data_IF_296582740421
#
_entry.id   IF_296582740421
#
_cell.length_a   1.000
_cell.length_b   1.000
_cell.length_c   1.000
_cell.angle_alpha   90.00
_cell.angle_beta   90.00
_cell.angle_gamma   90.00
#
_symmetry.space_group_name_H-M   'P 1'
#
loop_
_entity.id
_entity.type
_entity.pdbx_description
1 polymer ?
#
# COMPACT_ATOMS: atom_id res chain seq x y z
N UNK A 1 14.07 -33.20 10.56
CA UNK A 1 13.14 -34.94 10.50
C UNK A 1 13.92 -35.24 11.82
N UNK A 2 15.21 -35.13 12.52
CA UNK A 2 15.37 -36.03 14.02
C UNK A 2 14.52 -35.00 15.13
N UNK A 3 14.56 -34.03 15.05
CA UNK A 3 14.12 -33.02 16.34
C UNK A 3 12.64 -33.09 15.87
N UNK A 4 11.50 -33.59 15.59
CA UNK A 4 10.21 -33.76 15.32
C UNK A 4 9.96 -35.14 15.82
N UNK A 5 10.83 -36.29 15.55
CA UNK A 5 10.64 -37.54 16.16
C UNK A 5 10.13 -37.43 17.25
N UNK A 6 8.74 -37.84 17.42
CA UNK A 6 7.95 -38.12 18.85
C UNK A 6 7.81 -37.07 19.53
N UNK A 7 7.46 -36.42 18.81
CA UNK A 7 7.17 -34.94 19.42
C UNK A 7 6.05 -34.61 18.54
N UNK A 8 5.15 -33.36 19.13
CA UNK A 8 3.67 -32.82 18.96
C UNK A 8 4.68 -31.80 17.74
N UNK A 9 3.77 -32.10 16.67
CA UNK A 9 4.58 -30.70 15.52
C UNK A 9 3.41 -29.96 15.15
N UNK A 10 3.54 -28.54 15.30
CA UNK A 10 2.51 -27.49 14.71
C UNK A 10 3.32 -27.12 13.25
N UNK A 11 2.28 -27.00 12.57
CA UNK A 11 2.34 -26.12 11.40
C UNK A 11 2.08 -24.80 11.70
N UNK A 12 3.16 -23.78 11.81
CA UNK A 12 2.48 -22.41 11.95
C UNK A 12 3.04 -21.33 10.82
N UNK A 13 2.98 -21.79 9.29
CA UNK A 13 3.47 -20.81 8.69
C UNK A 13 2.13 -20.19 8.30
N UNK A 14 1.98 -18.98 7.60
CA UNK A 14 1.13 -18.00 6.88
C UNK A 14 -0.41 -18.49 6.44
N UNK A 15 -1.26 -17.43 7.35
CA UNK A 15 -2.50 -17.89 6.96
C UNK A 15 -3.14 -18.38 5.52
N UNK A 16 -2.30 -17.19 4.35
CA UNK A 16 -2.42 -17.65 3.03
C UNK A 16 -2.35 -19.34 2.36
N UNK A 17 -2.62 -19.24 1.04
CA UNK A 17 -2.54 -20.29 0.10
C UNK A 17 -1.25 -20.75 0.04
N UNK A 18 -0.12 -19.52 -0.11
CA UNK A 18 1.26 -20.38 0.04
C UNK A 18 1.60 -20.70 1.42
N UNK A 19 1.24 -20.00 2.49
CA UNK A 19 1.69 -20.62 3.60
C UNK A 19 1.20 -21.93 3.59
N UNK A 20 -0.38 -22.61 3.61
CA UNK A 20 -1.23 -23.47 3.54
C UNK A 20 -0.51 -24.98 2.77
N UNK A 21 0.10 -24.40 1.56
CA UNK A 21 0.84 -25.34 0.42
C UNK A 21 2.41 -25.70 1.36
N UNK A 22 2.74 -24.78 2.01
CA UNK A 22 4.29 -24.87 2.70
C UNK A 22 4.19 -26.02 3.95
N UNK A 23 2.86 -25.67 5.03
CA UNK A 23 2.32 -26.75 5.65
C UNK A 23 2.16 -28.28 4.75
N UNK A 24 1.40 -27.93 4.43
CA UNK A 24 1.23 -29.40 3.45
C UNK A 24 2.44 -30.30 3.26
N UNK A 25 3.11 -29.47 2.66
CA UNK A 25 4.74 -29.78 1.75
C UNK A 25 5.01 -30.69 3.32
N UNK A 26 5.18 -29.48 4.38
CA UNK A 26 6.14 -30.03 5.83
C UNK A 26 5.30 -31.44 6.48
N UNK A 27 4.18 -31.36 6.31
CA UNK A 27 3.34 -32.50 6.75
C UNK A 27 3.76 -33.71 6.08
N UNK A 28 3.72 -33.41 4.81
CA UNK A 28 4.33 -34.60 3.68
C UNK A 28 5.59 -35.47 4.10
N UNK A 29 6.56 -34.31 4.22
CA UNK A 29 8.04 -34.87 4.72
C UNK A 29 8.08 -35.43 6.26
N UNK A 30 7.28 -34.71 6.76
CA UNK A 30 7.52 -35.05 8.49
C UNK A 30 6.43 -36.66 8.49
N UNK A 31 6.01 -37.20 7.70
CA UNK A 31 4.94 -38.35 7.55
C UNK A 31 3.72 -37.98 8.11
N UNK A 32 3.13 -36.81 9.01
CA UNK A 32 2.11 -36.36 9.28
C UNK A 32 1.08 -36.29 8.76
N UNK A 33 0.34 -37.06 9.51
CA UNK A 33 -1.43 -37.06 8.70
C UNK A 33 -1.86 -35.67 8.53
N UNK A 34 -2.50 -34.98 7.21
CA UNK A 34 -3.31 -33.88 6.98
C UNK A 34 -4.65 -34.03 7.24
N UNK A 35 -5.41 -34.98 8.00
CA UNK A 35 -6.39 -35.02 8.99
C UNK A 35 -5.88 -34.87 10.35
N UNK A 36 -5.01 -34.66 11.04
CA UNK A 36 -4.84 -34.09 12.01
C UNK A 36 -4.93 -32.91 12.18
N UNK A 37 -5.26 -32.38 13.67
CA UNK A 37 -5.52 -30.80 14.14
C UNK A 37 -3.74 -30.72 14.44
N UNK A 38 -2.71 -30.29 13.24
CA UNK A 38 -1.66 -29.94 13.28
C UNK A 38 -1.16 -28.16 13.24
N UNK A 39 -2.01 -28.18 12.27
CA UNK A 39 -1.94 -26.51 11.19
C UNK A 39 -2.77 -25.33 12.31
N UNK A 40 -1.76 -24.83 13.28
CA UNK A 40 -2.11 -23.12 14.16
C UNK A 40 -2.03 -21.80 12.51
N UNK A 41 -3.00 -21.18 12.60
CA UNK A 41 -3.17 -20.11 12.33
C UNK A 41 -3.52 -18.96 13.14
N UNK A 42 -2.52 -17.66 12.70
CA UNK A 42 -2.72 -16.36 13.60
C UNK A 42 -2.64 -15.53 12.03
N UNK A 43 -3.41 -14.46 12.76
CA UNK A 43 -3.12 -13.49 11.70
C UNK A 43 -2.11 -11.92 12.20
N UNK A 44 -2.22 -12.38 13.41
CA UNK A 44 -1.14 -11.44 13.78
C UNK A 44 -0.28 -11.93 14.99
N UNK A 45 1.08 -11.35 14.82
CA UNK A 45 1.95 -11.79 16.35
C UNK A 45 2.07 -11.23 17.39
N UNK A 46 0.99 -11.41 17.86
CA UNK A 46 0.76 -11.25 19.35
C UNK A 46 0.61 -12.54 20.61
N UNK A 47 1.06 -11.99 21.70
CA UNK A 47 1.72 -13.23 22.52
C UNK A 47 0.33 -13.81 22.41
N UNK A 48 -0.71 -13.49 22.58
CA UNK A 48 -2.28 -13.89 23.04
C UNK A 48 -3.18 -14.83 21.96
N UNK A 49 -2.72 -13.99 20.57
CA UNK A 49 -2.84 -14.86 19.00
C UNK A 49 -2.37 -15.68 19.10
N UNK A 50 -0.67 -15.68 19.18
CA UNK A 50 -0.11 -17.25 19.65
C UNK A 50 -0.27 -18.15 20.22
N UNK A 51 -0.84 -17.73 21.51
CA UNK A 51 -1.24 -18.93 22.71
C UNK A 51 -3.05 -19.45 22.51
N UNK A 52 -3.60 -18.57 21.73
CA UNK A 52 -4.47 -19.00 21.38
C UNK A 52 -4.57 -20.02 19.95
N UNK A 53 -4.16 -19.47 19.08
CA UNK A 53 -3.94 -20.46 17.85
C UNK A 53 -3.22 -21.98 18.34
N UNK A 54 -2.48 -21.77 19.78
CA UNK A 54 -2.12 -23.51 19.64
C UNK A 54 -3.14 -24.26 20.45
N UNK A 55 -4.06 -23.40 21.49
CA UNK A 55 -5.10 -24.36 21.64
C UNK A 55 -6.30 -24.64 20.78
N UNK A 56 -6.13 -23.70 19.84
CA UNK A 56 -7.16 -24.44 18.40
C UNK A 56 -6.82 -24.10 17.13
N UNK A 57 -5.78 -25.49 17.31
CA UNK A 57 -5.41 -25.99 16.26
C UNK A 57 -6.18 -26.56 15.08
N UNK A 58 -5.72 -26.72 13.26
CA UNK A 58 -6.87 -27.28 12.81
C UNK A 58 -6.52 -28.32 12.17
N UNK A 59 -7.44 -28.77 11.21
CA UNK A 59 -6.59 -29.47 9.96
C UNK A 59 -6.05 -28.74 8.92
N UNK A 60 -5.52 -29.16 7.62
CA UNK A 60 -4.71 -28.66 6.52
C UNK A 60 -6.04 -28.18 5.76
N UNK A 61 -6.36 -27.13 5.00
CA UNK A 61 -7.13 -26.79 3.99
C UNK A 61 -6.64 -27.24 2.38
N UNK A 62 -6.81 -28.33 2.29
CA UNK A 62 -6.91 -28.86 0.95
C UNK A 62 -7.11 -28.02 -0.45
N UNK A 63 -8.08 -27.36 0.14
CA UNK A 63 -8.65 -26.52 -1.20
C UNK A 63 -8.20 -25.10 -1.25
N UNK A 64 -6.98 -24.87 -0.25
CA UNK A 64 -6.23 -23.73 -0.31
C UNK A 64 -4.98 -24.44 -1.34
N UNK A 65 -4.42 -25.79 -0.79
CA UNK A 65 -3.57 -26.45 -0.96
C UNK A 65 -3.51 -26.71 -2.68
N UNK A 66 -4.56 -27.29 -3.30
CA UNK A 66 -4.87 -27.16 -4.23
C UNK A 66 -5.39 -25.65 -5.53
N UNK A 67 -5.59 -24.73 -4.47
CA UNK A 67 -5.66 -23.10 -5.11
C UNK A 67 -4.07 -22.42 -5.72
N UNK A 68 -3.28 -22.74 -4.75
CA UNK A 68 -1.87 -22.65 -4.82
C UNK A 68 -1.15 -23.33 -5.87
N UNK A 69 -1.89 -24.95 -5.77
CA UNK A 69 -0.81 -26.05 -6.84
C UNK A 69 -1.59 -25.44 -8.63
N UNK A 70 -2.80 -25.34 -8.69
CA UNK A 70 -3.27 -24.78 -9.84
C UNK A 70 -2.82 -23.62 -10.26
N UNK A 71 -2.71 -22.42 -9.31
CA UNK A 71 -2.16 -21.48 -9.54
C UNK A 71 -0.63 -21.63 -10.10
N UNK A 72 0.42 -22.43 -9.26
CA UNK A 72 1.77 -22.77 -10.02
C UNK A 72 1.51 -23.69 -11.36
N UNK A 73 0.82 -24.51 -11.75
CA UNK A 73 0.62 -25.19 -12.51
C UNK A 73 0.33 -24.15 -14.21
N UNK A 74 -0.61 -23.47 -13.70
CA UNK A 74 -1.13 -22.34 -14.54
C UNK A 74 -0.30 -21.40 -15.46
N UNK A 75 0.53 -20.65 -14.15
CA UNK A 75 1.80 -20.05 -14.33
C UNK A 75 2.80 -20.51 -15.61
N UNK A 76 3.40 -21.93 -15.04
CA UNK A 76 4.24 -23.12 -15.77
C UNK A 76 3.28 -23.47 -17.23
N UNK A 77 2.23 -23.51 -17.50
CA UNK A 77 1.62 -23.93 -18.95
C UNK A 77 2.13 -22.34 -19.85
N UNK A 78 1.31 -21.34 -18.92
CA UNK A 78 1.54 -19.70 -19.82
C UNK A 78 3.23 -19.39 -20.07
N UNK A 79 3.77 -19.97 -19.40
CA UNK A 79 5.26 -19.09 -19.66
C UNK A 79 5.95 -20.16 -20.39
N UNK A 80 5.39 -21.52 -20.62
CA UNK A 80 6.46 -22.32 -21.41
C UNK A 80 6.01 -22.73 -22.70
N UNK A 81 4.66 -22.27 -22.83
CA UNK A 81 3.80 -22.45 -24.20
C UNK A 81 3.75 -21.10 -24.97
N UNK A 82 3.91 -20.27 -24.24
CA UNK A 82 3.92 -18.45 -24.88
C UNK A 82 5.17 -18.41 -24.72
N UNK A 83 6.05 -18.31 -24.11
CA UNK A 83 7.31 -17.77 -24.72
C UNK A 83 8.09 -18.02 -25.60
N UNK A 84 7.92 -19.58 -26.18
CA UNK A 84 8.77 -20.01 -27.29
C UNK A 84 8.29 -19.52 -28.29
N UNK A 85 6.74 -19.11 -28.41
CA UNK A 85 6.07 -18.43 -29.41
C UNK A 85 6.64 -16.89 -29.34
N UNK A 86 6.91 -16.27 -28.77
CA UNK A 86 7.39 -14.69 -28.57
C UNK A 86 8.82 -14.66 -29.40
N UNK A 87 9.46 -16.10 -28.45
CA UNK A 87 10.85 -15.68 -29.58
C UNK A 87 10.93 -16.24 -30.98
N UNK A 88 10.06 -16.70 -31.63
CA UNK A 88 9.72 -17.02 -32.94
C UNK A 88 9.17 -15.94 -33.71
N UNK A 89 8.67 -15.39 -32.86
CA UNK A 89 7.53 -14.29 -34.09
C UNK A 89 7.72 -13.03 -33.44
N UNK A 90 8.81 -12.64 -32.24
CA UNK A 90 8.29 -11.13 -31.62
C UNK A 90 9.90 -10.91 -31.64
N UNK A 91 10.95 -10.98 -30.46
CA UNK A 91 11.95 -11.32 -30.48
C UNK A 91 12.46 -12.47 -29.37
N UNK A 92 14.06 -12.96 -28.95
CA UNK A 92 14.33 -13.92 -28.30
C UNK A 92 14.73 -13.01 -27.18
N UNK A 93 14.75 -13.96 -26.01
CA UNK A 93 15.10 -13.87 -24.76
C UNK A 93 12.93 -12.70 -23.77
N UNK A 94 12.09 -12.45 -24.81
CA UNK A 94 11.16 -12.25 -24.08
C UNK A 94 10.24 -12.91 -23.25
N UNK A 95 9.72 -13.05 -22.36
CA UNK A 95 8.70 -14.25 -21.25
C UNK A 95 7.49 -13.73 -21.42
N UNK A 96 6.34 -14.19 -21.53
CA UNK A 96 4.89 -14.39 -21.22
C UNK A 96 5.06 -14.79 -19.75
N UNK A 97 3.85 -14.31 -18.82
CA UNK A 97 3.68 -14.54 -17.84
C UNK A 97 2.60 -13.92 -17.20
N UNK A 98 1.09 -14.45 -16.59
CA UNK A 98 0.52 -13.64 -16.11
C UNK A 98 -0.09 -12.70 -15.55
N UNK A 99 1.28 -12.18 -14.38
CA UNK A 99 1.35 -11.00 -13.85
C UNK A 99 1.62 -9.99 -14.90
N UNK A 100 3.01 -10.66 -15.34
CA UNK A 100 3.62 -9.49 -16.28
C UNK A 100 2.74 -8.99 -17.35
N UNK A 101 1.81 -10.04 -18.01
CA UNK A 101 0.93 -9.80 -19.32
C UNK A 101 0.10 -9.06 -18.62
N UNK A 102 -0.71 -9.07 -17.16
CA UNK A 102 -1.26 -8.00 -16.91
C UNK A 102 -0.89 -6.98 -16.86
N UNK A 103 0.36 -6.58 -16.24
CA UNK A 103 0.73 -5.49 -16.07
C UNK A 103 1.18 -4.36 -17.55
N UNK A 104 1.74 -5.47 -18.08
CA UNK A 104 2.05 -4.66 -19.52
C UNK A 104 0.94 -3.75 -20.25
N UNK A 105 -0.51 -4.92 -20.24
CA UNK A 105 -1.38 -4.38 -20.61
C UNK A 105 -2.15 -3.10 -20.25
N UNK A 106 -1.82 -2.81 -18.55
CA UNK A 106 -2.35 -1.35 -18.22
C UNK A 106 -1.30 -0.30 -18.58
N UNK A 107 -0.06 -0.80 -18.90
CA UNK A 107 0.77 0.11 -19.29
C UNK A 107 0.69 0.56 -21.13
N UNK A 108 0.04 -0.65 -21.62
CA UNK A 108 0.42 -0.47 -23.16
C UNK A 108 -1.33 0.61 -23.30
N UNK A 109 -2.06 0.18 -22.35
CA UNK A 109 -3.64 1.01 -22.38
C UNK A 109 -3.44 2.69 -21.96
N UNK A 110 -2.60 2.81 -21.26
CA UNK A 110 -2.30 4.38 -20.84
C UNK A 110 -1.55 5.09 -21.81
N UNK A 111 -0.64 4.26 -22.31
CA UNK A 111 0.21 4.66 -23.80
C UNK A 111 -0.94 5.00 -25.04
N UNK A 112 -1.93 3.98 -25.05
CA UNK A 112 -2.74 4.58 -26.04
C UNK A 112 -3.65 5.64 -25.81
N UNK A 113 -4.02 5.91 -24.64
CA UNK A 113 -4.61 6.95 -24.04
C UNK A 113 -3.87 8.04 -24.36
N UNK A 114 -2.54 8.03 -23.92
CA UNK A 114 -1.69 9.21 -24.33
C UNK A 114 -1.42 9.43 -25.79
N UNK A 115 -1.41 9.02 -26.59
CA UNK A 115 -1.17 8.74 -27.95
C UNK A 115 -2.70 9.53 -28.45
N UNK A 116 -3.76 9.05 -27.90
CA UNK A 116 -5.03 9.78 -28.72
C UNK A 116 -5.16 10.65 -28.06
N UNK A 117 -4.06 11.28 -27.08
CA UNK A 117 -4.64 12.55 -26.50
C UNK A 117 -4.24 13.68 -27.44
N UNK A 118 -5.50 14.43 -27.89
CA UNK A 118 -5.14 15.84 -28.56
C UNK A 118 -5.43 17.06 -27.51
N UNK A 119 -4.10 17.80 -27.80
CA UNK A 119 -3.66 19.16 -27.03
C UNK A 119 -4.96 19.56 -27.34
N UNK A 120 -4.97 20.37 -25.98
CA UNK A 120 -6.22 21.66 -26.30
C UNK A 120 -5.69 23.20 -25.59
N UNK A 121 -5.94 24.11 -26.32
CA UNK A 121 -5.15 25.24 -26.07
C UNK A 121 -6.19 25.60 -25.09
N UNK A 122 -5.91 26.61 -23.90
CA UNK A 122 -6.10 27.26 -22.74
C UNK A 122 -5.47 28.34 -22.66
N UNK A 123 -5.92 29.68 -22.53
CA UNK A 123 -5.41 30.72 -21.58
C UNK A 123 -5.92 30.90 -20.41
N UNK A 124 -4.67 31.60 -19.56
CA UNK A 124 -5.15 31.92 -17.93
C UNK A 124 -4.74 33.26 -17.96
N UNK A 125 -5.49 34.20 -17.40
CA UNK A 125 -4.68 35.73 -16.86
C UNK A 125 -4.88 35.66 -15.07
N UNK A 126 -3.59 35.48 -15.25
CA UNK A 126 -3.15 36.36 -13.59
C UNK A 126 -3.08 37.50 -13.14
N UNK A 127 -3.92 38.66 -12.41
CA UNK A 127 -3.31 39.96 -12.13
C UNK A 127 -3.10 40.13 -11.12
N UNK A 128 -1.45 41.35 -10.99
CA UNK A 128 -1.23 41.31 -10.25
C UNK A 128 -1.60 42.91 -9.30
N UNK A 129 -2.46 42.71 -8.04
CA UNK A 129 -3.28 44.04 -7.66
C UNK A 129 -2.01 44.38 -6.50
N UNK A 130 -2.06 45.90 -6.49
CA UNK A 130 -0.50 46.08 -5.36
C UNK A 130 -1.49 47.13 -4.97
N UNK A 131 -1.53 47.34 -3.54
CA UNK A 131 -1.57 47.93 -2.46
C UNK A 131 -0.55 48.10 -1.36
N UNK A 132 -0.03 49.46 -0.74
CA UNK A 132 0.39 49.43 0.00
C UNK A 132 2.14 48.90 -0.03
N UNK A 133 2.86 48.50 -1.19
CA UNK A 133 3.77 47.96 -1.74
C UNK A 133 3.47 46.35 -1.15
N UNK A 134 2.34 45.66 -1.16
CA UNK A 134 1.98 44.05 -1.33
C UNK A 134 1.70 43.89 -2.46
N UNK A 135 1.31 42.68 -3.04
CA UNK A 135 1.11 42.15 -4.31
C UNK A 135 0.17 41.04 -4.02
N UNK A 136 -0.98 41.09 -4.30
CA UNK A 136 -1.86 40.20 -4.66
C UNK A 136 -1.90 39.55 -5.87
N UNK A 137 -1.43 38.59 -5.98
CA UNK A 137 -1.86 37.77 -7.42
C UNK A 137 -3.44 37.06 -7.65
N UNK A 138 -4.48 37.75 -8.33
CA UNK A 138 -5.97 36.91 -8.40
C UNK A 138 -5.87 36.68 -9.74
N UNK A 139 -6.35 35.24 -10.11
CA UNK A 139 -6.61 34.57 -11.45
C UNK A 139 -8.06 34.88 -11.80
N UNK A 140 -7.99 35.14 -13.25
CA UNK A 140 -9.32 35.70 -13.71
C UNK A 140 -10.06 34.35 -13.40
N UNK A 141 -11.44 34.83 -13.14
CA UNK A 141 -13.03 34.04 -13.12
C UNK A 141 -14.19 33.66 -13.80
N UNK A 142 -14.36 35.07 -13.65
CA UNK A 142 -15.81 35.61 -14.70
C UNK A 142 -15.76 36.60 -15.14
N UNK A 143 -16.79 36.83 -16.15
CA UNK A 143 -17.12 38.22 -16.39
C UNK A 143 -18.38 38.26 -16.95
N UNK A 144 -18.64 39.65 -15.63
CA UNK A 144 -20.27 39.97 -15.65
C UNK A 144 -21.50 38.95 -15.29
N UNK A 145 -20.62 38.12 -13.98
CA UNK A 145 -20.94 36.99 -13.65
C UNK A 145 -21.25 35.49 -14.25
N UNK A 146 -20.75 35.57 -15.36
CA UNK A 146 -20.67 34.35 -15.94
C UNK A 146 -19.19 33.79 -16.04
N UNK A 147 -18.97 32.44 -16.16
CA UNK A 147 -17.82 31.78 -16.08
C UNK A 147 -17.59 31.86 -17.88
N UNK A 148 -16.22 32.37 -18.48
CA UNK A 148 -15.61 32.41 -19.10
C UNK A 148 -14.73 31.54 -19.21
N UNK A 149 -14.62 30.56 -20.28
CA UNK A 149 -13.04 29.82 -20.88
C UNK A 149 -12.43 30.88 -21.99
N UNK A 150 -11.40 31.05 -21.40
CA UNK A 150 -10.21 31.66 -21.86
C UNK A 150 -9.78 31.04 -23.34
N UNK A 151 -10.12 30.77 -24.44
CA UNK A 151 -9.27 29.54 -24.93
C UNK A 151 -8.42 30.66 -26.39
N UNK A 152 -8.74 31.66 -26.21
CA UNK A 152 -8.03 32.44 -27.85
C UNK A 152 -7.15 33.55 -26.90
N UNK A 153 -6.02 34.12 -27.33
CA UNK A 153 -5.06 35.14 -27.03
C UNK A 153 -5.86 36.99 -27.07
N UNK A 154 -7.18 36.49 -27.80
CA UNK A 154 -8.10 37.73 -28.50
C UNK A 154 -8.74 37.81 -26.93
N UNK A 155 -9.22 36.59 -26.40
CA UNK A 155 -10.34 36.34 -25.13
C UNK A 155 -9.89 37.02 -24.28
N UNK A 156 -8.38 36.92 -23.66
CA UNK A 156 -7.42 37.82 -23.01
C UNK A 156 -7.45 38.95 -23.04
N UNK A 157 -7.32 39.57 -24.46
CA UNK A 157 -7.22 41.12 -25.05
C UNK A 157 -8.26 41.59 -24.77
N UNK A 158 -9.03 40.88 -25.11
CA UNK A 158 -11.18 41.29 -24.93
C UNK A 158 -10.95 41.90 -23.36
N UNK A 159 -10.80 40.88 -22.83
CA UNK A 159 -10.88 40.98 -20.79
C UNK A 159 -10.26 42.09 -20.56
N UNK A 160 -8.68 42.03 -20.92
CA UNK A 160 -7.66 43.45 -20.46
C UNK A 160 -8.22 44.37 -20.48
N UNK A 161 -9.19 44.49 -22.13
CA UNK A 161 -8.85 45.77 -22.59
C UNK A 161 -10.46 46.67 -21.93
N UNK A 162 -11.17 46.11 -21.43
CA UNK A 162 -12.15 46.14 -20.52
C UNK A 162 -11.95 46.67 -19.13
N UNK A 163 -11.05 45.85 -18.62
CA UNK A 163 -10.34 46.16 -17.35
C UNK A 163 -9.40 47.53 -16.91
N UNK A 164 -8.78 47.81 -18.17
CA UNK A 164 -7.71 48.45 -17.87
C UNK A 164 -8.55 50.02 -17.27
N UNK A 165 -7.66 50.55 -16.13
CA UNK A 165 -8.13 52.07 -15.72
C UNK A 165 -9.50 51.33 -14.65
N UNK A 166 -10.08 50.32 -14.22
CA UNK A 166 -10.97 50.10 -13.84
C UNK A 166 -10.22 49.68 -11.99
N UNK A 167 -11.47 50.10 -10.91
CA UNK A 167 -10.89 50.11 -9.59
C UNK A 167 -11.50 48.61 -9.05
N UNK A 168 -10.35 47.89 -8.88
CA UNK A 168 -11.27 46.75 -8.00
C UNK A 168 -10.81 46.80 -6.96
N UNK A 169 -12.35 45.81 -6.00
CA UNK A 169 -13.12 46.00 -4.93
C UNK A 169 -12.54 44.68 -4.13
N UNK A 170 -12.55 44.33 -2.83
CA UNK A 170 -12.44 43.18 -2.32
C UNK A 170 -14.27 42.65 -1.88
N UNK A 171 -14.60 41.08 -2.59
CA UNK A 171 -16.16 41.63 -1.89
C UNK A 171 -16.70 40.38 -1.02
N UNK A 172 -15.37 39.60 -0.89
CA UNK A 172 -15.70 38.57 0.13
C UNK A 172 -13.88 37.99 0.79
N UNK A 173 -14.12 37.35 1.63
CA UNK A 173 -12.63 36.70 2.12
C UNK A 173 -13.37 35.62 2.70
N UNK A 174 -13.75 34.53 1.96
CA UNK A 174 -14.06 32.77 2.68
C UNK A 174 -12.73 32.43 3.30
N UNK A 175 -12.68 32.15 4.86
CA UNK A 175 -11.45 31.61 5.58
C UNK A 175 -12.09 30.05 6.09
N UNK A 176 -11.92 28.64 5.66
CA UNK A 176 -12.60 27.22 5.63
C UNK A 176 -11.19 26.52 6.25
N UNK A 177 -11.71 26.13 7.11
CA UNK A 177 -10.58 25.14 8.01
C UNK A 177 -10.54 23.78 7.30
N UNK A 178 -9.46 23.18 6.78
CA UNK A 178 -9.47 21.96 6.03
C UNK A 178 -8.78 20.92 7.22
N UNK A 179 -9.56 19.76 7.10
CA UNK A 179 -9.24 18.74 8.39
C UNK A 179 -8.16 18.03 7.39
N UNK A 180 -6.95 17.50 7.63
CA UNK A 180 -5.93 16.56 7.19
C UNK A 180 -5.65 15.59 8.03
N UNK A 181 -6.91 14.60 7.88
CA UNK A 181 -6.62 13.10 8.01
C UNK A 181 -5.30 12.56 7.96
N UNK A 182 -4.66 11.92 9.13
CA UNK A 182 -3.99 10.92 9.28
C UNK A 182 -4.26 9.97 8.11
N UNK A 183 -3.15 9.40 7.31
CA UNK A 183 -2.86 8.11 5.99
C UNK A 183 -3.41 7.03 7.15
N UNK A 184 -3.57 6.09 6.04
CA UNK A 184 -3.82 4.42 6.81
C UNK A 184 -2.36 3.77 7.07
N UNK A 185 -2.27 2.88 8.12
CA UNK A 185 -1.31 2.32 8.06
C UNK A 185 -0.26 1.72 6.32
N UNK A 186 0.79 1.31 6.16
CA UNK A 186 0.97 1.17 5.00
C UNK A 186 0.39 -0.18 4.37
N UNK A 187 0.24 -0.38 3.03
CA UNK A 187 -0.08 -1.66 2.40
C UNK A 187 1.32 -1.37 1.69
N UNK A 188 1.90 -2.91 1.10
CA UNK A 188 2.89 -2.98 0.05
C UNK A 188 3.06 -2.31 -0.96
N UNK A 189 1.73 -1.55 -1.60
CA UNK A 189 2.18 -1.13 -2.65
C UNK A 189 2.21 0.65 -2.14
N UNK A 190 1.51 1.06 -1.04
CA UNK A 190 1.79 2.30 -0.47
C UNK A 190 3.20 2.68 0.32
N UNK A 191 3.69 1.75 0.86
CA UNK A 191 5.02 1.84 1.59
C UNK A 191 6.09 2.24 0.26
N UNK A 192 6.10 1.35 -0.76
CA UNK A 192 6.45 1.44 -2.28
C UNK A 192 6.96 2.73 -2.76
N UNK A 193 5.65 3.28 -2.48
CA UNK A 193 5.18 4.90 -3.25
C UNK A 193 5.66 5.77 -2.41
N UNK A 194 5.49 5.31 -1.42
CA UNK A 194 6.53 6.64 -0.07
C UNK A 194 7.71 6.64 -0.01
N UNK A 195 8.51 5.41 0.34
CA UNK A 195 9.51 4.95 0.09
C UNK A 195 9.96 5.45 -1.31
N UNK A 196 9.87 5.51 -2.75
CA UNK A 196 10.41 6.03 -3.57
C UNK A 196 10.06 7.67 -3.65
N UNK A 197 9.26 7.97 -3.08
CA UNK A 197 8.56 9.57 -3.07
C UNK A 197 9.86 10.34 -1.69
N UNK A 198 10.12 9.52 -0.65
CA UNK A 198 10.78 10.49 0.49
C UNK A 198 12.29 9.70 0.81
N UNK A 199 12.43 8.68 -0.34
CA UNK A 199 13.68 8.67 0.17
C UNK A 199 14.41 7.54 -1.24
N UNK A 200 14.07 8.05 -2.39
CA UNK A 200 14.38 7.28 -3.75
C UNK A 200 14.67 6.44 -3.93
N UNK A 201 13.65 5.45 -2.72
CA UNK A 201 14.52 3.86 -2.54
C UNK A 201 13.50 3.03 -3.97
N UNK A 202 14.28 2.55 -4.94
CA UNK A 202 13.51 1.63 -5.69
C UNK A 202 12.89 0.42 -5.00
N UNK A 203 12.03 -0.22 -5.72
CA UNK A 203 10.77 -1.22 -5.37
C UNK A 203 11.35 -2.51 -4.46
N UNK A 204 12.84 -2.79 -5.52
CA UNK A 204 13.26 -3.92 -5.25
C UNK A 204 14.16 -3.71 -3.71
N UNK A 205 14.97 -2.57 -3.52
CA UNK A 205 15.71 -1.94 -2.39
C UNK A 205 14.66 -1.82 -1.15
N UNK A 206 13.57 -1.34 -1.70
CA UNK A 206 12.25 -0.88 -0.28
C UNK A 206 12.11 -2.56 0.22
N UNK A 207 11.49 -3.13 -0.38
CA UNK A 207 11.18 -4.65 -0.24
C UNK A 207 12.53 -5.21 0.20
N UNK A 208 13.63 -5.45 0.10
CA UNK A 208 14.83 -5.77 0.50
C UNK A 208 14.58 -5.56 2.37
N UNK A 209 15.01 -3.81 2.32
CA UNK A 209 15.00 -3.28 3.95
C UNK A 209 13.79 -3.89 4.61
N UNK A 210 12.58 -3.69 4.18
CA UNK A 210 11.55 -4.21 4.94
C UNK A 210 11.50 -5.65 5.00
N UNK A 211 11.96 -6.51 4.59
CA UNK A 211 12.18 -8.07 4.97
C UNK A 211 13.24 -7.84 5.65
N UNK A 212 14.48 -7.20 5.94
CA UNK A 212 15.45 -7.13 6.85
C UNK A 212 14.64 -6.67 8.30
N UNK A 213 13.78 -5.41 8.10
CA UNK A 213 13.59 -5.41 9.10
C UNK A 213 12.19 -5.85 9.88
N UNK A 214 11.49 -7.14 8.93
CA UNK A 214 10.37 -8.07 9.56
C UNK A 214 11.27 -9.03 10.07
N UNK A 215 11.95 -9.26 9.32
CA UNK A 215 12.89 -10.73 10.21
C UNK A 215 13.95 -10.04 11.19
N UNK A 216 14.00 -9.48 11.66
CA UNK A 216 14.42 -9.10 12.46
C UNK A 216 16.29 -8.35 12.49
N UNK A 217 16.76 -6.96 13.26
CA UNK A 217 17.83 -6.37 13.17
C UNK A 217 18.49 -6.46 14.67
N UNK A 218 19.31 -7.21 15.00
CA UNK A 218 20.16 -6.86 16.35
C UNK A 218 20.62 -5.53 16.79
N UNK A 219 19.59 -5.47 17.59
CA UNK A 219 19.52 -4.47 18.58
C UNK A 219 20.02 -4.76 19.87
N UNK A 220 21.76 -4.97 19.89
CA UNK A 220 22.04 -4.65 21.24
C UNK A 220 22.02 -4.69 22.83
N UNK A 221 21.15 -2.95 22.13
CA UNK A 221 20.66 -2.24 23.15
C UNK A 221 19.17 -3.18 23.94
N UNK A 222 18.54 -3.80 23.00
CA UNK A 222 17.30 -4.52 22.83
C UNK A 222 17.06 -5.79 23.21
N UNK A 223 17.84 -6.42 23.45
CA UNK A 223 18.39 -8.00 23.87
C UNK A 223 18.53 -9.03 22.95
N UNK A 224 18.42 -8.31 21.85
CA UNK A 224 19.38 -9.33 20.01
C UNK A 224 18.33 -9.41 18.96
N UNK A 225 18.32 -9.79 18.44
CA UNK A 225 17.88 -9.99 16.92
C UNK A 225 15.81 -9.36 17.61
N UNK A 226 15.30 -8.25 16.92
CA UNK A 226 14.20 -7.76 16.99
C UNK A 226 13.86 -7.64 15.90
N UNK A 227 12.21 -8.20 15.34
CA UNK A 227 11.59 -7.65 14.36
C UNK A 227 11.08 -6.11 14.28
N UNK A 228 11.22 -5.29 13.73
CA UNK A 228 10.34 -3.74 13.77
C UNK A 228 9.14 -3.57 13.34
N UNK A 229 8.94 -4.42 12.26
CA UNK A 229 7.56 -3.99 11.65
C UNK A 229 6.45 -5.50 11.21
N UNK A 230 5.95 -5.36 11.22
CA UNK A 230 4.43 -6.39 11.05
C UNK A 230 5.13 -6.84 9.39
N UNK A 231 4.61 -7.87 8.44
CA UNK A 231 4.72 -8.26 7.30
C UNK A 231 4.54 -7.53 6.43
N UNK A 232 5.62 -7.30 5.42
CA UNK A 232 5.70 -6.29 4.72
C UNK A 232 4.62 -6.99 3.24
N UNK A 233 4.71 -8.13 3.05
CA UNK A 233 3.53 -8.28 1.90
C UNK A 233 2.15 -7.99 2.49
N UNK A 234 1.67 -7.50 2.50
CA UNK A 234 0.10 -7.48 2.41
C UNK A 234 -0.33 -6.26 1.86
N UNK A 235 -2.07 -6.66 1.59
CA UNK A 235 -2.74 -5.58 1.05
C UNK A 235 -4.20 -5.16 1.93
N UNK A 236 -3.89 -5.46 3.20
CA UNK A 236 -4.48 -5.48 4.28
C UNK A 236 -3.86 -3.92 5.17
N UNK A 237 -5.05 -3.38 6.00
CA UNK A 237 -4.93 -2.06 6.75
C UNK A 237 -5.37 -2.54 7.99
N UNK A 238 -5.57 -3.61 7.88
CA UNK A 238 -6.02 -3.86 9.60
C UNK A 238 -5.00 -3.75 10.56
N UNK A 239 -5.84 -3.18 11.12
CA UNK A 239 -4.84 -3.38 12.74
C UNK A 239 -5.09 -3.63 14.36
N UNK A 240 -4.32 -4.71 14.93
CA UNK A 240 -4.68 -5.32 16.03
C UNK A 240 -5.05 -4.19 16.69
N UNK A 241 -6.40 -5.07 18.13
CA UNK A 241 -6.60 -3.51 19.06
C UNK A 241 -5.62 -3.21 19.88
N UNK A 242 -4.20 -4.36 20.28
CA UNK A 242 -3.17 -4.20 21.16
C UNK A 242 -2.49 -3.01 20.45
N UNK A 243 -2.24 -3.15 19.31
CA UNK A 243 -1.46 -2.20 18.51
C UNK A 243 -2.25 -0.67 18.73
N UNK A 244 -3.77 -0.56 17.87
CA UNK A 244 -4.42 0.54 18.10
C UNK A 244 -3.61 1.52 19.85
N UNK A 245 -4.43 0.00 20.65
CA UNK A 245 -4.25 0.75 22.06
C UNK A 245 -2.64 1.39 22.43
N UNK A 246 -1.73 0.58 22.24
CA UNK A 246 -0.22 1.05 22.14
C UNK A 246 -0.08 2.13 21.51
N UNK A 247 -0.18 2.57 20.17
CA UNK A 247 -0.22 4.05 19.29
C UNK A 247 -1.33 4.65 20.23
N UNK A 248 -2.53 4.59 20.57
CA UNK A 248 -2.86 6.04 20.98
C UNK A 248 -2.18 6.22 22.79
N UNK A 249 -1.65 5.26 23.33
CA UNK A 249 -1.42 5.65 24.76
C UNK A 249 -0.07 6.40 24.09
N UNK A 250 0.81 6.18 23.19
CA UNK A 250 1.91 6.58 22.93
C UNK A 250 1.44 8.19 22.51
N UNK A 251 0.86 8.31 21.57
CA UNK A 251 -0.13 9.25 21.20
C UNK A 251 -0.23 10.46 22.02
N UNK A 252 -0.90 9.84 23.20
CA UNK A 252 -1.32 10.35 24.19
C UNK A 252 -0.42 11.17 25.69
N UNK A 253 0.78 10.36 25.54
CA UNK A 253 1.92 10.68 26.52
C UNK A 253 2.45 11.52 25.85
N UNK A 254 3.45 11.75 24.64
CA UNK A 254 3.84 12.07 23.37
C UNK A 254 3.49 13.92 23.20
N UNK A 255 2.62 13.90 22.31
CA UNK A 255 1.90 14.54 21.51
C UNK A 255 0.82 15.50 21.72
N UNK A 256 -0.91 14.25 22.83
CA UNK A 256 -1.25 14.99 23.23
C UNK A 256 -2.63 14.56 22.75
N UNK A 257 -3.97 15.25 23.52
CA UNK A 257 -5.25 14.04 22.96
C UNK A 257 -5.97 15.05 21.40
N UNK A 258 -5.37 16.23 21.48
CA UNK A 258 -6.05 16.91 19.90
C UNK A 258 -5.20 16.13 18.81
N UNK A 259 -4.14 15.09 19.07
CA UNK A 259 -3.28 14.35 17.91
C UNK A 259 -4.04 12.70 17.84
N UNK A 260 -4.79 12.91 18.72
CA UNK A 260 -5.55 11.35 18.59
C UNK A 260 -7.10 11.57 17.66
N UNK A 261 -6.76 10.37 16.66
CA UNK A 261 -7.85 10.41 16.01
C UNK A 261 -9.50 9.81 16.65
N UNK A 262 -10.14 10.50 16.74
CA UNK A 262 -11.61 9.89 17.15
C UNK A 262 -11.95 8.98 16.38
N UNK A 263 -11.59 8.38 15.31
CA UNK A 263 -12.07 7.29 14.43
C UNK A 263 -10.61 6.17 13.84
N UNK A 264 -10.03 5.73 14.76
CA UNK A 264 -10.19 4.21 14.99
C UNK A 264 -10.61 3.21 14.38
N UNK A 265 -11.72 3.42 13.95
CA UNK A 265 -12.53 2.22 13.78
C UNK A 265 -11.78 1.47 12.66
N UNK A 266 -10.97 0.42 12.49
CA UNK A 266 -11.16 -0.91 11.65
C UNK A 266 -11.83 -0.60 10.16
N UNK A 267 -11.57 -0.02 9.38
CA UNK A 267 -12.15 0.35 7.89
C UNK A 267 -12.04 -1.59 7.82
N UNK A 268 -13.73 -2.04 7.90
CA UNK A 268 -13.98 -3.29 7.27
C UNK A 268 -13.42 -3.27 5.61
N UNK A 269 -12.42 -4.29 5.87
CA UNK A 269 -11.78 -4.64 4.31
C UNK A 269 -12.62 -4.51 3.35
N UNK A 270 -12.59 -4.51 2.22
CA UNK A 270 -13.12 -4.53 1.00
C UNK A 270 -13.72 -6.28 1.01
N UNK A 271 -14.57 -6.78 0.58
CA UNK A 271 -15.14 -8.15 0.52
C UNK A 271 -13.77 -9.12 -0.28
N UNK A 272 -13.32 -8.28 -0.98
CA UNK A 272 -12.10 -9.01 -2.02
C UNK A 272 -10.64 -8.85 -1.19
N UNK A 273 -10.17 -8.57 -0.07
CA UNK A 273 -8.66 -8.72 0.87
C UNK A 273 -8.77 -9.90 1.23
N UNK A 274 -7.60 -10.22 0.92
CA UNK A 274 -7.32 -11.70 1.77
C UNK A 274 -7.01 -10.64 3.46
N UNK A 275 -7.58 -10.85 4.26
CA UNK A 275 -7.25 -10.70 5.51
C UNK A 275 -6.37 -11.45 6.27
N UNK A 276 -5.08 -12.06 5.73
CA UNK A 276 -4.27 -13.02 6.06
C UNK A 276 -2.97 -12.18 7.28
N UNK A 277 -3.39 -10.56 7.10
CA UNK A 277 -2.28 -10.14 7.94
C UNK A 277 -2.33 -8.81 8.35
N UNK A 278 -1.83 -8.33 9.01
CA UNK A 278 -2.39 -7.04 9.20
C UNK A 278 -1.50 -5.87 8.31
N UNK A 279 -2.16 -4.58 8.54
CA UNK A 279 -1.09 -3.46 7.72
C UNK A 279 0.34 -3.49 8.49
N UNK A 280 1.11 -2.66 7.15
CA UNK A 280 2.46 -2.60 7.64
C UNK A 280 2.80 -1.83 8.98
N UNK A 281 3.25 -1.78 9.90
CA UNK A 281 3.34 -0.66 11.55
C UNK A 281 4.76 -1.28 12.23
N UNK A 282 4.73 -0.27 12.85
CA UNK A 282 6.17 -0.63 14.37
C UNK A 282 5.41 -1.90 15.13
N UNK A 283 6.44 -2.72 15.19
CA UNK A 283 5.75 -3.80 16.35
C UNK A 283 5.66 -3.00 17.57
N UNK A 284 6.42 -2.41 17.91
CA UNK A 284 6.72 -1.62 19.11
C UNK A 284 6.92 -0.04 18.56
N UNK A 285 5.94 1.03 18.99
CA UNK A 285 5.95 2.81 18.80
C UNK A 285 7.04 3.15 19.73
N UNK A 286 7.75 2.46 20.62
CA UNK A 286 8.54 3.66 21.21
C UNK A 286 10.21 3.03 20.17
N UNK A 287 10.50 2.08 19.73
CA UNK A 287 11.81 2.04 18.68
C UNK A 287 11.73 3.11 18.04
N UNK A 288 12.19 4.01 17.92
CA UNK A 288 12.70 5.01 16.38
C UNK A 288 13.34 4.79 15.84
N UNK A 289 13.90 5.53 14.94
CA UNK A 289 15.15 5.68 14.49
C UNK A 289 16.39 5.56 15.39
N UNK A 290 16.47 6.64 16.22
CA UNK A 290 17.21 7.37 16.58
C UNK A 290 17.18 6.70 18.44
N UNK A 291 16.26 5.35 18.27
CA UNK A 291 17.11 4.73 20.12
C UNK A 291 17.99 3.35 19.93
#
# INVERSE_FOLDING_TARGET
LKEAKGKKVFLASDPDREGEAIAWHIAHILGLDNNSDNRIVFNEITKDAVKDAIKHPRKINTDLVQSQQARRILDRLVGYNISPVLWKKVKPKLSAGRVQNAALKLIVDREEEIQKFVPQEYWSMPIDFIKNRKVLTANFYSFKGEKLKLESKKDVDNIRKAIVGDTFKVIDVAKTNKNRNAPNVYITSTMQQDASRKINFKTRKTMSVAQELYEGINLKKLGGVTGLITYMRTDSTRVSDEAVKMASDYILNNFGKEYLSSSVKARKSSKNVQDAHEGIRPTNVNFTPDS
#
